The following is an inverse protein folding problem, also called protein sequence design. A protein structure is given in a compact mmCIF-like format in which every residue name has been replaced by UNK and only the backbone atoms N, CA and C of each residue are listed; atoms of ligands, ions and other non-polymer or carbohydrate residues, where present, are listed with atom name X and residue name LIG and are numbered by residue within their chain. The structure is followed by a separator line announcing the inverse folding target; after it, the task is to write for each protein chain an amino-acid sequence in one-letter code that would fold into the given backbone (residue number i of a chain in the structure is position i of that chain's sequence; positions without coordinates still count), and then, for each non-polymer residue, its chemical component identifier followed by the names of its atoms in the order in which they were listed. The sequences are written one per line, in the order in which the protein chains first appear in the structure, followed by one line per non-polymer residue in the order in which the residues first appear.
data_IF_831053320428
#
_entry.id   IF_831053320428
#
_cell.length_a   1.000
_cell.length_b   1.000
_cell.length_c   1.000
_cell.angle_alpha   90.00
_cell.angle_beta   90.00
_cell.angle_gamma   90.00
#
_symmetry.space_group_name_H-M   'P 1'
#
loop_
_entity.id
_entity.type
_entity.pdbx_description
1 polymer ?
#
# COMPACT_ATOMS: atom_id res chain seq x y z
N UNK A 1 16.27 20.67 3.11
CA UNK A 1 16.19 20.14 3.42
C UNK A 1 15.34 19.50 3.55
N UNK A 2 15.12 18.84 3.53
CA UNK A 2 14.40 18.82 3.75
C UNK A 2 13.57 17.99 4.65
N UNK A 3 13.17 18.49 4.54
CA UNK A 3 12.21 17.95 5.58
C UNK A 3 11.32 16.81 5.67
N UNK A 4 11.55 16.33 5.09
CA UNK A 4 10.31 15.88 5.02
C UNK A 4 9.65 15.11 5.92
N UNK A 5 8.04 14.82 6.16
CA UNK A 5 7.68 14.42 6.85
C UNK A 5 8.45 12.80 7.53
N UNK A 6 8.51 12.51 8.59
CA UNK A 6 9.32 11.61 9.03
C UNK A 6 8.41 10.25 9.32
N UNK A 7 8.03 9.44 8.86
CA UNK A 7 7.06 8.61 9.22
C UNK A 7 7.69 7.73 10.11
N UNK A 8 7.46 7.23 11.04
CA UNK A 8 7.66 6.41 12.60
C UNK A 8 7.68 5.06 11.62
N UNK A 9 6.86 4.47 10.63
CA UNK A 9 6.77 3.56 10.12
C UNK A 9 7.86 3.08 9.19
N UNK A 10 8.59 3.86 8.53
CA UNK A 10 9.47 3.91 7.45
C UNK A 10 10.91 4.96 8.05
N UNK A 11 11.25 4.18 9.37
CA UNK A 11 12.22 5.47 9.91
C UNK A 11 14.14 4.49 9.41
N UNK A 12 13.62 3.74 8.55
CA UNK A 12 14.96 2.96 8.11
C UNK A 12 15.61 4.11 6.69
N UNK A 13 17.44 4.48 6.89
CA UNK A 13 17.64 5.57 6.09
C UNK A 13 17.20 4.73 4.27
N UNK A 14 16.54 5.72 3.41
CA UNK A 14 16.42 4.93 1.83
C UNK A 14 14.73 4.29 1.83
N UNK A 15 14.09 4.52 3.16
CA UNK A 15 12.65 3.79 3.12
C UNK A 15 12.17 4.90 2.47
N UNK A 16 11.30 4.46 1.61
CA UNK A 16 10.01 5.94 1.10
C UNK A 16 8.84 4.77 0.95
N UNK A 17 8.27 4.94 1.96
CA UNK A 17 7.10 4.08 2.04
C UNK A 17 6.16 5.34 1.39
N UNK A 18 4.99 4.93 0.81
CA UNK A 18 3.84 5.71 0.68
C UNK A 18 2.51 4.97 0.50
N UNK A 19 1.72 5.31 0.57
CA UNK A 19 0.11 4.73 0.78
C UNK A 19 -0.23 4.45 -0.60
N UNK A 20 -0.63 3.17 -0.36
CA UNK A 20 -1.47 2.72 -1.74
C UNK A 20 -2.27 3.57 -2.83
N UNK A 21 -2.95 4.21 -2.33
CA UNK A 21 -3.59 5.11 -2.77
C UNK A 21 -3.15 6.50 -3.57
N UNK A 22 -1.69 6.54 -3.20
CA UNK A 22 -0.50 7.24 -4.06
C UNK A 22 0.39 6.72 -4.84
N UNK A 23 -0.27 5.15 -5.20
CA UNK A 23 0.56 4.62 -6.20
C UNK A 23 -0.73 4.73 -7.73
N UNK A 24 0.19 4.53 -8.48
CA UNK A 24 -0.58 4.68 -10.30
C UNK A 24 -0.60 3.25 -10.76
N UNK A 25 -1.49 3.43 -11.57
CA UNK A 25 -1.77 2.61 -12.68
C UNK A 25 -0.63 1.78 -13.14
N UNK A 26 -0.38 0.34 -13.23
CA UNK A 26 0.20 -0.63 -13.01
C UNK A 26 1.68 -0.51 -12.64
N UNK A 27 1.87 0.03 -11.32
CA UNK A 27 2.82 0.38 -10.18
C UNK A 27 3.07 -1.27 -9.73
N UNK A 28 4.28 -1.84 -9.76
CA UNK A 28 4.77 -2.94 -8.40
C UNK A 28 5.05 -2.38 -7.32
N UNK A 29 4.00 -3.12 -6.21
CA UNK A 29 4.57 -2.30 -4.82
C UNK A 29 4.81 -3.38 -3.89
N UNK A 30 4.66 -3.12 -3.11
CA UNK A 30 5.45 -4.40 -1.42
C UNK A 30 5.17 -3.83 -0.59
N UNK A 31 3.79 -4.39 0.21
CA UNK A 31 3.42 -3.61 1.50
C UNK A 31 4.10 -3.77 2.46
N UNK A 32 4.60 -2.57 3.33
CA UNK A 32 5.21 -2.85 4.20
C UNK A 32 4.70 -2.75 5.41
N UNK A 33 3.57 -2.35 5.37
CA UNK A 33 3.01 -1.80 6.97
C UNK A 33 1.37 -2.07 6.38
N UNK A 34 0.87 -1.72 7.44
CA UNK A 34 -0.69 -1.81 7.40
C UNK A 34 -1.09 -1.06 8.59
N UNK A 35 -1.97 0.09 8.56
CA UNK A 35 -2.68 0.65 9.81
C UNK A 35 -3.89 0.60 9.45
N UNK A 36 -4.28 1.16 10.92
CA UNK A 36 -5.54 1.36 11.02
C UNK A 36 -6.60 0.40 11.52
N UNK A 37 -7.74 0.22 11.53
CA UNK A 37 -8.95 -0.30 12.23
C UNK A 37 -9.05 -1.36 11.16
N UNK A 38 -8.47 -1.44 9.82
CA UNK A 38 -8.89 -2.64 8.95
C UNK A 38 -7.67 -3.04 8.46
N UNK A 39 -6.76 -3.37 9.51
CA UNK A 39 -5.69 -4.07 9.35
C UNK A 39 -5.60 -5.46 9.06
N UNK A 40 -6.61 -5.91 9.76
CA UNK A 40 -6.98 -7.59 10.13
C UNK A 40 -7.37 -8.30 8.80
N UNK A 41 -8.60 -6.85 8.70
CA UNK A 41 -9.23 -7.42 7.61
C UNK A 41 -8.87 -7.53 5.76
N UNK A 42 -7.53 -6.63 6.09
CA UNK A 42 -6.73 -6.44 4.63
C UNK A 42 -5.66 -7.55 4.75
N UNK A 43 -5.35 -8.13 5.70
CA UNK A 43 -4.44 -9.43 5.53
C UNK A 43 -5.39 -10.81 5.24
N UNK A 44 -6.45 -10.41 5.57
CA UNK A 44 -6.78 -11.52 5.00
C UNK A 44 -7.46 -11.47 3.75
N UNK A 45 -7.14 -10.38 3.09
CA UNK A 45 -7.65 -10.21 1.88
C UNK A 45 -6.48 -10.59 0.49
N UNK A 46 -5.42 -10.69 1.38
CA UNK A 46 -4.50 -10.95 0.77
C UNK A 46 -3.20 -10.02 1.02
N UNK A 47 -3.10 -8.47 1.60
CA UNK A 47 -2.00 -7.37 1.79
C UNK A 47 -1.33 -7.70 3.28
N UNK A 48 -0.36 -9.36 3.11
CA UNK A 48 0.38 -9.34 4.40
C UNK A 48 1.76 -8.24 4.21
N UNK A 49 2.25 -8.14 5.02
CA UNK A 49 3.95 -7.39 5.23
C UNK A 49 4.06 -8.37 4.19
N UNK A 50 5.32 -7.98 2.97
CA UNK A 50 6.29 -8.43 2.15
C UNK A 50 4.90 -9.17 0.74
N UNK A 51 3.65 -8.27 0.59
CA UNK A 51 3.47 -9.24 -0.26
C UNK A 51 3.48 -8.09 -1.54
N UNK A 52 3.84 -8.74 -2.76
CA UNK A 52 3.37 -7.82 -3.82
C UNK A 52 2.29 -7.98 -4.40
N UNK A 53 1.89 -6.65 -4.84
CA UNK A 53 0.70 -6.15 -5.37
C UNK A 53 0.79 -5.04 -6.70
N UNK A 54 0.26 -5.66 -7.28
CA UNK A 54 0.08 -4.65 -8.28
C UNK A 54 -1.23 -3.84 -8.76
N UNK A 55 -1.31 -2.37 -8.77
CA UNK A 55 -2.13 -1.75 -9.00
C UNK A 55 -2.74 -1.23 -10.53
N UNK A 56 -4.05 -2.29 -10.91
CA UNK A 56 -4.54 -2.07 -11.65
C UNK A 56 -5.00 -1.08 -12.36
N UNK A 57 -5.70 -0.07 -11.43
CA UNK A 57 -6.10 1.30 -11.38
C UNK A 57 -6.44 1.71 -9.91
N UNK A 58 -6.32 3.00 -9.57
CA UNK A 58 -6.37 3.90 -9.41
C UNK A 58 -6.82 5.20 -9.41
N UNK A 59 -7.82 5.76 -8.26
CA UNK A 59 -8.68 6.68 -9.00
C UNK A 59 -9.70 6.98 -7.67
N UNK A 60 -10.80 7.05 -7.88
CA UNK A 60 -11.95 7.53 -6.48
C UNK A 60 -11.82 5.81 -6.02
N UNK A 61 -11.68 4.92 -6.38
CA UNK A 61 -11.09 3.36 -5.48
C UNK A 61 -9.97 2.93 -6.00
N UNK A 62 -9.46 2.06 -5.34
CA UNK A 62 -7.93 1.58 -5.95
C UNK A 62 -8.41 0.06 -5.97
N UNK A 63 -8.03 -0.42 -7.29
CA UNK A 63 -7.97 -1.92 -7.75
C UNK A 63 -6.38 -2.65 -8.16
N UNK A 64 -6.36 -3.29 -6.98
CA UNK A 64 -5.13 -3.77 -6.51
C UNK A 64 -5.41 -5.49 -6.93
N UNK A 65 -4.14 -5.80 -7.41
CA UNK A 65 -3.95 -7.53 -7.72
C UNK A 65 -3.03 -7.52 -6.91
N UNK A 66 -3.11 -9.08 -5.81
CA UNK A 66 -2.52 -9.58 -5.19
C UNK A 66 -3.18 -10.88 -5.34
N UNK A 67 -1.68 -12.08 -5.31
CA UNK A 67 -1.63 -13.35 -5.34
C UNK A 67 -2.88 -13.94 -6.39
N UNK A 68 -2.91 -13.02 -7.52
CA UNK A 68 -3.52 -13.55 -8.72
C UNK A 68 -5.08 -13.16 -8.57
N UNK A 69 -5.44 -12.32 -7.39
CA UNK A 69 -7.00 -12.22 -7.18
C UNK A 69 -6.74 -10.43 -7.27
N UNK A 70 -7.42 -10.23 -8.19
CA UNK A 70 -8.27 -8.40 -8.10
C UNK A 70 -9.22 -8.02 -7.32
N UNK A 71 -8.84 -6.79 -6.56
CA UNK A 71 -9.78 -6.71 -5.17
C UNK A 71 -9.66 -5.27 -5.57
N UNK A 72 -11.09 -5.05 -5.22
CA UNK A 72 -11.18 -3.78 -4.98
C UNK A 72 -11.37 -2.40 -3.42
N UNK A 73 -10.33 -1.58 -3.61
CA UNK A 73 -10.24 -1.22 -2.10
C UNK A 73 -10.78 0.09 -2.34
N UNK A 74 -11.63 1.02 -1.22
CA UNK A 74 -12.02 2.27 -0.90
C UNK A 74 -10.94 2.96 -0.86
N UNK A 75 -10.60 3.91 -1.44
CA UNK A 75 -9.30 4.94 -1.45
C UNK A 75 -9.48 5.14 0.15
N UNK A 76 -10.07 5.08 1.24
CA UNK A 76 -9.77 5.00 2.75
C UNK A 76 -9.23 4.01 3.19
N UNK A 77 -9.20 2.97 2.77
CA UNK A 77 -8.73 1.73 2.89
C UNK A 77 -7.55 1.46 2.29
N UNK A 78 -7.09 2.22 1.02
CA UNK A 78 -6.10 1.83 0.31
C UNK A 78 -4.72 2.94 0.94
N UNK A 79 -5.64 3.65 1.87
CA UNK A 79 -4.76 4.86 2.60
C UNK A 79 -4.11 4.23 3.68
N UNK A 80 -4.75 3.65 4.06
CA UNK A 80 -4.11 2.16 5.71
C UNK A 80 -2.99 1.36 5.15
N UNK A 81 -2.89 1.12 4.02
CA UNK A 81 -1.61 0.14 3.09
C UNK A 81 -0.47 1.03 2.59
N UNK A 82 0.66 1.00 3.65
CA UNK A 82 1.65 1.77 3.37
C UNK A 82 2.63 0.60 2.48
N UNK A 83 3.19 1.26 0.93
CA UNK A 83 3.77 0.11 0.37
C UNK A 83 5.06 1.16 -0.17
N UNK A 84 5.88 0.07 -0.54
CA UNK A 84 7.43 0.36 -1.11
C UNK A 84 7.64 -0.12 -2.77
N UNK A 85 8.04 0.58 -3.41
CA UNK A 85 8.42 0.07 -4.94
C UNK A 85 9.27 -1.35 -4.47
N UNK A 86 8.68 -2.27 -5.93
CA UNK A 86 8.79 -3.41 -6.00
C UNK A 86 10.21 -3.59 -6.46
#
# INVERSE_FOLDING_TARGET
MESHSHDPACDLPGCSCLPLSASRRGDRVVVRHLEGNDSQRLRELGFNEAAEVRVVCSGSAVIAQVHGSKICLSRRMAEAILVVPA
#
